data_IF_654918244027
#
_entry.id   IF_654918244027
#
_cell.length_a   1.000
_cell.length_b   1.000
_cell.length_c   1.000
_cell.angle_alpha   90.00
_cell.angle_beta   90.00
_cell.angle_gamma   90.00
#
_symmetry.space_group_name_H-M   'P 1'
#
loop_
_entity.id
_entity.type
_entity.pdbx_description
1 polymer ?
#
# COMPACT_ATOMS: atom_id res chain seq x y z
N UNK A 1 -15.30 -6.01 -14.13
CA UNK A 1 -14.66 -6.47 -12.80
C UNK A 1 -13.53 -6.82 -12.85
N UNK A 2 -12.16 -6.31 -11.87
CA UNK A 2 -11.04 -6.80 -12.63
C UNK A 2 -11.30 -7.83 -11.42
N UNK A 3 -9.70 -8.64 -11.29
CA UNK A 3 -9.88 -9.63 -10.30
C UNK A 3 -8.01 -9.36 -9.80
N UNK A 4 -7.72 -8.68 -8.52
CA UNK A 4 -6.63 -8.24 -8.36
C UNK A 4 -6.13 -9.14 -6.46
N UNK A 5 -4.87 -9.57 -6.87
CA UNK A 5 -3.98 -10.09 -5.80
C UNK A 5 -3.43 -8.92 -4.96
N UNK A 6 -4.56 -9.01 -3.87
CA UNK A 6 -4.05 -8.02 -2.96
C UNK A 6 -3.47 -8.68 -1.46
N UNK A 7 -2.54 -8.46 -1.49
CA UNK A 7 -1.16 -8.85 -0.18
C UNK A 7 -1.18 -7.66 0.82
N UNK A 8 -1.47 -8.25 1.84
CA UNK A 8 -1.40 -7.52 3.05
C UNK A 8 -1.92 -8.17 4.44
N UNK A 9 -0.85 -7.70 5.17
CA UNK A 9 -0.59 -8.33 6.86
C UNK A 9 -2.05 -8.54 7.85
N UNK A 10 -2.96 -7.42 7.19
CA UNK A 10 -4.16 -7.12 7.87
C UNK A 10 -5.46 -6.76 6.87
N UNK A 11 -5.23 -8.27 6.08
CA UNK A 11 -6.15 -8.25 4.50
C UNK A 11 -7.54 -7.70 5.01
N UNK A 12 -8.43 -8.15 6.55
CA UNK A 12 -9.69 -7.68 6.90
C UNK A 12 -9.73 -6.26 6.88
N UNK A 13 -9.01 -5.22 6.83
CA UNK A 13 -9.09 -3.99 7.42
C UNK A 13 -7.96 -3.29 6.29
N UNK A 14 -6.64 -3.75 5.94
CA UNK A 14 -5.70 -3.29 4.79
C UNK A 14 -6.26 -3.19 3.48
N UNK A 15 -6.44 -4.33 3.07
CA UNK A 15 -6.78 -5.38 1.94
C UNK A 15 -8.31 -4.94 1.54
N UNK A 16 -9.11 -4.20 2.54
CA UNK A 16 -10.38 -3.88 2.31
C UNK A 16 -10.11 -2.37 1.93
N UNK A 17 -9.36 -1.58 2.34
CA UNK A 17 -8.99 0.08 1.74
C UNK A 17 -8.54 -0.48 0.69
N UNK A 18 -7.10 -0.81 0.50
CA UNK A 18 -6.63 -1.27 -0.90
C UNK A 18 -7.29 -1.64 -1.95
N UNK A 19 -8.37 -2.49 -1.67
CA UNK A 19 -9.18 -2.47 -2.55
C UNK A 19 -10.39 -1.74 -3.44
N UNK A 20 -11.03 -0.93 -2.21
CA UNK A 20 -11.70 0.23 -2.64
C UNK A 20 -10.62 1.00 -3.82
N UNK A 21 -9.53 1.77 -2.72
CA UNK A 21 -8.97 2.72 -3.31
C UNK A 21 -8.28 2.36 -4.80
N UNK A 22 -7.85 1.07 -5.55
CA UNK A 22 -7.88 0.78 -6.31
C UNK A 22 -9.16 0.89 -7.41
N UNK A 23 -10.19 0.57 -7.41
CA UNK A 23 -11.62 0.92 -7.64
C UNK A 23 -11.87 2.50 -7.68
N UNK A 24 -11.57 3.16 -6.75
CA UNK A 24 -11.12 4.59 -6.93
C UNK A 24 -10.50 4.99 -8.35
N UNK A 25 -9.12 4.80 -8.32
CA UNK A 25 -7.83 4.82 -9.55
C UNK A 25 -8.47 4.67 -10.49
N UNK A 26 -8.78 3.27 -10.68
CA UNK A 26 -9.09 2.51 -12.02
C UNK A 26 -10.40 2.57 -12.44
N UNK A 27 -11.27 3.45 -11.81
CA UNK A 27 -12.78 3.54 -12.20
C UNK A 27 -13.20 2.20 -12.73
N UNK A 28 -13.42 1.07 -12.00
CA UNK A 28 -13.47 -0.36 -12.52
C UNK A 28 -13.91 -0.90 -10.92
N UNK A 29 -15.12 -1.90 -10.98
CA UNK A 29 -14.70 -3.00 -9.79
C UNK A 29 -13.49 -3.76 -9.81
N UNK A 30 -12.95 -3.60 -8.68
CA UNK A 30 -11.70 -4.59 -7.78
C UNK A 30 -12.52 -6.22 -6.95
N UNK A 31 -12.44 -7.20 -7.53
CA UNK A 31 -12.23 -8.12 -6.65
C UNK A 31 -10.64 -8.72 -6.17
N UNK A 32 -10.91 -8.65 -4.77
CA UNK A 32 -9.47 -9.31 -4.25
C UNK A 32 -10.06 -10.75 -4.35
N UNK A 33 -8.61 -10.93 -5.02
CA UNK A 33 -7.93 -12.53 -5.13
C UNK A 33 -7.74 -13.27 -3.99
N UNK A 34 -8.41 -14.45 -2.93
CA UNK A 34 -8.17 -14.93 -1.76
C UNK A 34 -6.96 -16.19 -2.15
N UNK A 35 -6.28 -16.17 -1.34
CA UNK A 35 -5.30 -17.41 -1.40
C UNK A 35 -4.92 -17.46 0.63
N UNK A 36 -4.61 -19.09 0.93
CA UNK A 36 -4.14 -19.38 1.89
C UNK A 36 -2.95 -19.31 2.66
N UNK A 37 -2.42 -18.28 1.74
CA UNK A 37 -1.23 -17.42 2.08
C UNK A 37 -0.65 -16.34 2.84
N UNK A 38 -0.69 -16.34 3.76
CA UNK A 38 -0.57 -15.52 4.93
C UNK A 38 0.88 -14.56 5.09
N UNK A 39 0.52 -13.40 5.23
CA UNK A 39 2.22 -12.19 5.58
C UNK A 39 1.95 -11.97 6.63
N UNK A 40 3.07 -12.16 7.22
CA UNK A 40 3.29 -11.66 8.82
C UNK A 40 4.80 -10.61 8.76
N UNK A 41 4.93 -9.61 8.68
CA UNK A 41 5.98 -8.43 8.34
C UNK A 41 6.27 -9.09 7.81
N UNK A 42 8.00 -7.78 7.35
CA UNK A 42 8.43 -7.70 6.23
C UNK A 42 9.01 -8.69 5.87
N UNK A 43 10.06 -9.57 6.51
CA UNK A 43 10.28 -10.72 6.48
C UNK A 43 9.93 -12.14 5.38
N UNK A 44 8.51 -12.18 6.26
CA UNK A 44 7.55 -12.99 5.71
C UNK A 44 6.85 -12.49 4.51
N UNK A 45 6.78 -11.12 4.04
CA UNK A 45 6.55 -10.56 2.66
C UNK A 45 7.72 -10.96 1.33
N UNK A 46 8.74 -10.62 2.16
CA UNK A 46 9.64 -10.85 0.97
C UNK A 46 9.66 -12.50 0.37
N UNK A 47 10.02 -13.43 1.55
CA UNK A 47 9.68 -14.62 1.27
C UNK A 47 8.41 -15.66 0.30
N UNK A 48 7.33 -15.22 0.77
CA UNK A 48 6.23 -15.16 0.29
C UNK A 48 5.82 -14.74 -0.93
N UNK A 49 5.98 -13.08 -1.27
CA UNK A 49 5.46 -12.46 -2.55
C UNK A 49 5.29 -13.69 -3.84
N UNK A 50 7.09 -13.76 -3.85
CA UNK A 50 7.03 -14.74 -5.18
C UNK A 50 6.05 -15.93 -5.49
N UNK A 51 5.80 -16.51 -4.28
CA UNK A 51 5.48 -17.60 -4.29
C UNK A 51 3.89 -17.07 -4.55
N UNK A 52 2.95 -16.18 -3.47
CA UNK A 52 1.68 -15.96 -3.80
C UNK A 52 1.92 -15.26 -5.29
N UNK A 53 2.15 -14.68 -5.90
CA UNK A 53 2.47 -14.03 -6.96
C UNK A 53 2.20 -15.03 -8.40
N UNK A 54 3.14 -16.10 -7.94
CA UNK A 54 3.32 -17.04 -8.75
C UNK A 54 1.83 -17.95 -9.13
N UNK A 55 1.20 -18.35 -7.77
CA UNK A 55 -0.07 -18.61 -7.60
C UNK A 55 -1.33 -18.20 -8.10
N UNK A 56 -1.06 -16.78 -7.91
CA UNK A 56 -2.10 -15.35 -8.60
C UNK A 56 -2.17 -16.17 -9.97
N UNK A 57 -1.13 -15.67 -10.86
CA UNK A 57 -0.57 -15.93 -11.99
C UNK A 57 -1.20 -17.35 -12.50
N UNK A 58 -0.61 -18.74 -11.96
CA UNK A 58 -1.70 -19.91 -12.57
C UNK A 58 -3.01 -20.21 -11.91
N UNK A 59 -3.39 -19.18 -11.78
CA UNK A 59 -5.37 -18.76 -11.66
C UNK A 59 -5.67 -17.62 -12.58
N UNK A 60 -4.90 -17.12 -13.12
CA UNK A 60 -5.25 -16.28 -14.78
C UNK A 60 -5.11 -14.64 -13.88
N UNK A 61 -4.95 -14.50 -12.53
CA UNK A 61 -4.46 -13.01 -12.09
C UNK A 61 -3.59 -12.40 -12.79
N UNK A 62 -3.55 -11.35 -13.05
CA UNK A 62 -3.03 -10.49 -14.20
C UNK A 62 -2.07 -9.38 -13.28
N UNK A 63 -3.08 -8.72 -12.24
CA UNK A 63 -2.58 -7.37 -11.15
C UNK A 63 -2.51 -8.08 -10.17
N UNK A 64 -1.42 -7.29 -9.27
CA UNK A 64 -1.23 -7.43 -7.99
C UNK A 64 -0.82 -6.30 -7.18
N UNK A 65 -1.21 -6.12 -5.87
CA UNK A 65 -0.79 -5.29 -4.97
C UNK A 65 -0.31 -5.73 -3.92
N UNK A 66 1.28 -5.47 -3.39
CA UNK A 66 1.23 -6.24 -2.04
C UNK A 66 2.04 -5.07 -1.48
N UNK A 67 1.16 -5.19 -0.37
CA UNK A 67 1.24 -4.20 0.86
C UNK A 67 2.65 -4.59 1.76
N UNK A 68 4.07 -3.82 1.63
CA UNK A 68 5.40 -3.97 3.02
C UNK A 68 4.89 -3.08 4.24
N UNK A 69 5.52 -3.34 5.89
CA UNK A 69 5.39 -2.78 6.43
C UNK A 69 7.27 -1.98 6.33
N UNK A 70 7.08 -0.83 5.78
CA UNK A 70 8.53 0.13 5.72
C UNK A 70 9.12 0.57 6.72
N UNK A 71 9.03 0.09 8.12
CA UNK A 71 9.58 0.13 9.10
C UNK A 71 10.60 1.19 9.21
N UNK A 72 10.68 2.47 9.21
CA UNK A 72 11.82 3.46 9.20
C UNK A 72 10.96 4.54 10.04
N UNK A 73 10.19 5.06 10.99
CA UNK A 73 10.48 6.00 11.77
C UNK A 73 11.35 6.88 11.87
N UNK A 74 11.19 7.91 10.27
CA UNK A 74 11.53 9.26 10.20
C UNK A 74 13.08 9.61 10.03
N UNK A 75 13.61 8.33 9.71
CA UNK A 75 15.19 7.94 9.22
C UNK A 75 15.67 7.46 8.30
N UNK A 76 14.65 7.27 7.31
CA UNK A 76 15.01 6.18 6.33
C UNK A 76 14.10 6.92 4.61
N UNK A 77 15.03 6.96 4.11
CA UNK A 77 14.14 7.55 2.56
C UNK A 77 12.97 7.24 2.22
N UNK A 78 11.64 7.58 1.72
CA UNK A 78 10.74 7.56 1.50
C UNK A 78 10.51 6.96 0.28
N UNK A 79 10.07 6.10 -0.30
CA UNK A 79 10.14 5.53 -1.80
C UNK A 79 10.08 6.58 -3.13
N UNK A 80 8.84 7.64 -2.44
CA UNK A 80 8.59 8.55 -3.08
C UNK A 80 9.12 10.21 -2.74
N UNK A 81 9.81 9.80 -2.07
CA UNK A 81 11.04 11.40 -1.67
C UNK A 81 11.78 11.62 -2.72
N UNK A 82 11.98 12.94 -3.54
CA UNK A 82 13.07 13.14 -4.72
C UNK A 82 14.27 12.65 -4.38
N UNK A 83 14.69 12.75 -3.42
CA UNK A 83 16.05 12.15 -2.87
C UNK A 83 16.54 10.91 -2.76
N UNK A 84 15.03 10.22 -2.86
CA UNK A 84 15.44 8.41 -2.55
C UNK A 84 16.09 7.97 -3.97
N UNK A 85 17.49 7.53 -3.73
CA UNK A 85 18.10 6.65 -4.56
C UNK A 85 17.65 5.52 -4.75
N UNK A 86 17.47 4.89 -5.47
CA UNK A 86 16.76 3.43 -5.68
C UNK A 86 17.53 1.94 -5.53
N UNK A 87 18.81 2.48 -6.15
CA UNK A 87 19.99 1.67 -6.44
C UNK A 87 20.75 1.48 -5.13
N UNK A 88 20.97 2.66 -4.06
CA UNK A 88 21.53 2.87 -2.96
C UNK A 88 20.94 2.18 -1.68
N UNK A 89 19.46 1.97 -1.76
CA UNK A 89 18.43 1.92 -0.84
C UNK A 89 18.40 0.67 -1.18
N UNK A 90 18.39 -0.11 -2.27
CA UNK A 90 18.44 -1.43 -2.13
C UNK A 90 19.86 -2.44 -2.01
N UNK A 91 20.72 -1.44 -2.02
CA UNK A 91 22.07 -1.99 -1.79
C UNK A 91 22.51 -2.04 -0.75
N UNK A 92 21.42 -1.35 0.45
CA UNK A 92 21.67 -0.92 2.13
C UNK A 92 20.69 -2.42 2.92
N UNK A 93 21.46 -2.81 3.97
CA UNK A 93 20.68 -3.57 4.54
C UNK A 93 19.22 -3.03 5.18
N UNK A 94 19.65 -2.06 5.34
CA UNK A 94 18.43 -1.17 6.34
C UNK A 94 17.94 -0.29 5.34
N UNK A 95 17.93 -0.78 3.65
CA UNK A 95 17.57 0.34 3.17
C UNK A 95 15.51 0.11 3.04
N UNK A 96 15.13 1.09 1.63
CA UNK A 96 14.04 1.11 1.80
C UNK A 96 13.48 -0.08 1.25
N UNK A 97 12.44 -1.13 2.49
CA UNK A 97 11.56 -2.13 2.32
C UNK A 97 10.76 -1.98 0.78
N UNK A 98 10.07 -1.09 0.30
CA UNK A 98 9.79 -1.08 -1.26
C UNK A 98 10.63 -1.69 -2.33
N UNK A 99 11.60 -0.84 -1.87
CA UNK A 99 12.68 -1.34 -3.48
C UNK A 99 13.24 -2.28 -3.10
N UNK A 100 13.60 -2.55 -1.83
CA UNK A 100 13.47 -4.64 -1.68
C UNK A 100 12.88 -5.24 -2.24
N UNK A 101 11.93 -4.90 -2.00
CA UNK A 101 10.35 -5.68 -2.17
C UNK A 101 10.75 -6.04 -3.95
N UNK A 102 10.17 -5.00 -4.59
CA UNK A 102 10.61 -4.41 -5.47
C UNK A 102 11.27 -5.39 -6.54
N UNK A 103 12.61 -5.59 -6.13
CA UNK A 103 13.77 -5.82 -6.82
C UNK A 103 13.52 -7.65 -6.56
N UNK A 104 12.86 -7.94 -5.53
CA UNK A 104 12.17 -9.40 -5.42
C UNK A 104 11.47 -10.14 -6.07
N UNK A 105 10.87 -9.63 -6.46
CA UNK A 105 9.40 -9.86 -7.48
C UNK A 105 10.44 -10.40 -8.80
N UNK A 106 9.14 -11.94 -8.70
CA UNK A 106 9.56 -12.05 -10.40
C UNK A 106 9.66 -11.44 -11.76
N UNK A 107 10.60 -11.67 -12.26
CA UNK A 107 10.67 -10.73 -13.37
C UNK A 107 9.51 -10.84 -14.11
N UNK A 108 8.56 -11.76 -14.28
CA UNK A 108 7.07 -11.65 -14.35
C UNK A 108 6.24 -10.74 -14.50
N UNK A 109 6.31 -10.37 -13.37
CA UNK A 109 5.66 -9.63 -12.19
C UNK A 109 5.75 -7.88 -12.21
N UNK A 110 7.54 -7.75 -12.77
CA UNK A 110 7.78 -6.39 -13.10
C UNK A 110 8.08 -5.95 -14.58
N UNK A 111 8.41 -6.70 -15.36
CA UNK A 111 8.95 -6.58 -16.67
C UNK A 111 7.69 -6.84 -17.94
N UNK A 112 6.95 -7.39 -17.89
CA UNK A 112 6.07 -8.44 -18.49
C UNK A 112 4.49 -7.50 -18.47
N UNK A 113 4.23 -6.90 -20.01
CA UNK A 113 3.49 -5.97 -19.84
C UNK A 113 2.19 -6.47 -19.88
N UNK A 114 2.12 -7.96 -19.40
CA UNK A 114 0.98 -8.45 -19.51
C UNK A 114 0.20 -8.78 -17.60
N UNK A 115 1.06 -8.19 -16.84
CA UNK A 115 1.47 -8.40 -15.67
C UNK A 115 2.09 -7.41 -14.87
N UNK A 116 1.47 -6.81 -13.77
CA UNK A 116 1.23 -5.80 -12.97
C UNK A 116 1.63 -6.38 -11.70
N UNK A 117 2.80 -5.50 -10.84
CA UNK A 117 2.30 -5.63 -9.24
C UNK A 117 2.97 -4.05 -8.82
N UNK A 118 1.41 -3.99 -7.84
CA UNK A 118 2.27 -2.75 -7.24
C UNK A 118 2.76 -2.80 -6.26
N UNK A 119 3.57 -2.16 -5.28
CA UNK A 119 4.21 -2.14 -4.31
C UNK A 119 3.97 -0.77 -3.41
N UNK A 120 3.43 -0.98 -2.27
CA UNK A 120 2.97 0.17 -1.49
C UNK A 120 3.65 -0.30 -0.11
N UNK A 121 4.15 1.02 0.84
CA UNK A 121 4.16 1.35 1.84
C UNK A 121 3.10 1.32 2.90
N UNK A 122 3.12 0.16 4.02
CA UNK A 122 1.79 0.01 4.58
C UNK A 122 1.49 1.75 5.42
N UNK A 123 2.69 1.88 6.05
CA UNK A 123 2.41 3.37 6.89
C UNK A 123 1.83 4.28 6.19
N UNK A 124 1.66 4.67 4.62
CA UNK A 124 1.09 5.78 4.09
C UNK A 124 -0.51 5.86 3.75
N UNK A 125 -1.14 4.45 4.55
CA UNK A 125 -2.05 4.45 4.50
C UNK A 125 -3.22 4.85 5.59
N UNK A 126 -2.32 5.22 6.69
CA UNK A 126 -3.26 5.68 7.89
C UNK A 126 -2.85 7.36 7.78
N UNK A 127 -1.73 8.09 6.59
CA UNK A 127 -2.01 9.52 6.63
C UNK A 127 -2.88 9.61 5.44
N UNK A 128 -3.43 8.64 4.40
CA UNK A 128 -3.99 8.96 3.49
C UNK A 128 -5.14 8.46 3.81
N UNK A 129 -6.06 8.00 4.83
CA UNK A 129 -7.25 7.88 5.64
C UNK A 129 -7.38 9.53 6.60
N UNK A 130 -6.32 10.39 6.71
CA UNK A 130 -6.43 11.70 7.71
C UNK A 130 -6.32 13.08 6.71
N UNK A 131 -5.60 12.58 5.25
CA UNK A 131 -6.05 13.49 4.64
C UNK A 131 -7.43 13.25 3.76
N UNK A 132 -8.32 12.38 3.59
CA UNK A 132 -9.08 11.72 3.04
C UNK A 132 -9.96 12.43 4.21
N UNK A 133 -9.90 12.30 5.66
CA UNK A 133 -10.72 12.96 6.23
C UNK A 133 -11.19 14.56 6.43
N UNK A 134 -9.91 15.06 5.73
CA UNK A 134 -9.25 16.34 5.55
C UNK A 134 -8.20 17.55 6.61
N UNK A 135 -7.49 16.08 7.24
CA UNK A 135 -7.03 16.76 8.20
C UNK A 135 -5.60 17.55 7.20
N UNK A 136 -5.06 18.32 7.56
CA UNK A 136 -4.37 19.49 6.62
C UNK A 136 -2.82 19.12 7.54
N UNK A 137 -1.91 18.27 6.55
CA UNK A 137 -0.16 18.34 7.30
C UNK A 137 0.81 19.68 6.66
N UNK A 138 1.10 20.01 7.20
CA UNK A 138 3.12 20.40 6.97
C UNK A 138 4.20 19.50 7.19
N UNK A 139 4.55 20.00 5.52
CA UNK A 139 6.42 18.41 5.44
C UNK A 139 7.14 18.98 6.63
N UNK A 140 7.86 17.47 7.34
CA UNK A 140 7.81 16.40 6.82
C UNK A 140 6.56 15.76 6.96
N UNK A 141 6.12 15.09 5.98
CA UNK A 141 4.64 14.29 5.69
C UNK A 141 4.92 13.36 7.08
N UNK A 142 3.43 13.08 7.81
CA UNK A 142 3.50 12.41 9.00
C UNK A 142 3.69 11.02 9.31
N UNK A 143 3.49 10.05 7.94
CA UNK A 143 4.25 8.81 8.35
C UNK A 143 5.77 9.06 8.04
N UNK A 144 6.44 10.08 8.07
CA UNK A 144 8.05 10.24 7.68
C UNK A 144 8.22 10.37 9.81
N UNK A 145 7.29 11.01 10.52
CA UNK A 145 7.82 11.17 11.32
C UNK A 145 7.17 10.35 12.55
N UNK A 146 6.09 9.73 12.43
CA UNK A 146 5.07 9.06 12.80
C UNK A 146 5.14 7.13 12.77
N UNK A 147 5.02 6.33 13.75
CA UNK A 147 4.58 4.84 13.44
C UNK A 147 3.38 5.06 13.15
N UNK A 148 3.23 3.88 12.40
CA UNK A 148 1.84 3.70 11.87
C UNK A 148 0.82 3.03 13.12
N UNK A 149 1.06 2.84 14.20
CA UNK A 149 0.71 3.28 15.85
C UNK A 149 -0.07 3.92 16.12
N UNK A 150 0.54 5.07 15.91
CA UNK A 150 0.45 7.03 16.56
C UNK A 150 -0.36 7.01 15.47
N UNK A 151 -0.03 7.28 14.12
CA UNK A 151 -1.39 7.35 12.88
C UNK A 151 -2.52 6.80 12.89
N UNK A 152 -3.18 5.32 13.73
CA UNK A 152 -4.00 4.75 14.01
C UNK A 152 -4.82 5.53 14.74
N UNK A 153 -4.16 5.81 15.92
CA UNK A 153 -4.69 6.64 17.49
C UNK A 153 -5.35 8.14 16.70
N UNK A 154 -4.27 8.35 15.57
CA UNK A 154 -5.38 9.95 15.64
C UNK A 154 -6.23 9.77 14.44
N UNK A 155 -6.55 8.65 13.80
CA UNK A 155 -7.68 8.29 12.33
C UNK A 155 -8.88 8.16 13.67
N UNK A 156 -8.57 7.11 14.76
CA UNK A 156 -9.47 6.62 15.05
C UNK A 156 -9.72 6.68 16.66
N UNK A 157 -9.24 7.52 17.43
CA UNK A 157 -9.27 7.91 18.94
C UNK A 157 -8.67 6.60 19.95
N UNK A 158 -9.20 6.98 21.14
CA UNK A 158 -8.76 5.78 22.07
C UNK A 158 -9.86 5.27 23.13
N UNK A 159 -10.34 4.53 23.25
CA UNK A 159 -9.93 2.69 22.64
C UNK A 159 -10.09 2.97 21.15
N UNK A 160 -9.02 2.24 20.52
CA UNK A 160 -9.08 2.10 19.13
C UNK A 160 -9.85 0.78 19.22
N UNK A 161 -11.01 1.03 17.96
CA UNK A 161 -12.21 0.46 17.97
C UNK A 161 -11.79 -0.83 16.43
N UNK A 162 -12.56 -1.90 16.98
CA UNK A 162 -12.45 -3.09 16.22
C UNK A 162 -12.08 -2.80 14.79
N UNK A 163 -11.12 -4.01 14.22
CA UNK A 163 -10.91 -3.64 12.80
C UNK A 163 -12.25 -3.40 11.52
N UNK A 164 -13.02 -4.30 12.01
CA UNK A 164 -14.09 -4.38 11.19
C UNK A 164 -15.08 -2.68 11.47
N UNK A 165 -15.02 -2.16 12.42
CA UNK A 165 -15.43 -1.15 12.99
C UNK A 165 -14.48 0.38 12.13
N UNK A 166 -13.21 0.50 12.25
CA UNK A 166 -12.30 0.98 11.64
C UNK A 166 -12.21 0.79 9.96
N UNK A 167 -12.67 -0.19 9.35
CA UNK A 167 -12.71 -0.46 7.81
C UNK A 167 -14.05 0.37 7.74
N UNK A 168 -14.98 0.51 8.13
CA UNK A 168 -16.17 1.26 7.87
C UNK A 168 -16.30 2.62 7.64
N UNK A 169 -15.31 3.00 8.87
CA UNK A 169 -15.31 4.41 8.90
C UNK A 169 -13.96 5.01 8.12
N UNK A 170 -12.79 4.13 7.84
CA UNK A 170 -12.25 4.26 6.80
C UNK A 170 -12.72 4.74 5.18
N UNK A 171 -13.41 3.90 4.69
CA UNK A 171 -14.71 3.63 3.57
C UNK A 171 -15.56 4.95 3.37
N UNK A 172 -16.18 5.42 4.61
CA UNK A 172 -16.93 6.67 4.98
C UNK A 172 -16.54 7.64 4.54
N UNK A 173 -14.94 7.82 5.56
CA UNK A 173 -14.09 8.68 4.66
C UNK A 173 -13.80 8.94 3.28
N UNK A 174 -13.22 7.72 3.13
CA UNK A 174 -13.37 7.47 1.45
C UNK A 174 -13.69 8.11 0.37
N UNK A 175 -15.13 7.73 0.72
CA UNK A 175 -16.59 7.41 -0.28
C UNK A 175 -16.94 9.18 -0.25
N UNK A 176 -15.99 10.16 0.53
CA UNK A 176 -16.42 11.61 0.19
C UNK A 176 -16.16 11.70 -1.39
N UNK A 177 -16.65 12.82 -2.11
CA UNK A 177 -16.20 13.32 -3.19
C UNK A 177 -15.14 13.97 -3.51
N UNK A 178 -14.34 14.82 -2.52
CA UNK A 178 -13.37 15.19 -2.52
C UNK A 178 -12.59 14.61 -1.96
N UNK A 179 -12.14 12.98 -1.42
CA UNK A 179 -11.14 12.69 -1.18
C UNK A 179 -10.45 12.36 -1.62
N UNK A 180 -10.59 11.46 -2.61
CA UNK A 180 -9.43 11.29 -3.95
C UNK A 180 -8.99 12.10 -4.19
N UNK A 181 -9.45 13.72 -4.59
CA UNK A 181 -8.58 14.81 -4.85
C UNK A 181 -7.61 15.30 -3.75
N UNK A 182 -8.39 15.38 -2.36
CA UNK A 182 -7.30 15.08 -1.48
C UNK A 182 -5.95 14.66 -1.42
N UNK A 183 -6.30 13.61 -1.21
CA UNK A 183 -5.19 12.37 -1.77
C UNK A 183 -4.02 12.64 -3.12
N UNK A 184 -5.05 13.11 -4.17
CA UNK A 184 -4.11 13.26 -5.11
C UNK A 184 -3.46 14.86 -5.11
N UNK A 185 -3.29 15.13 -3.86
CA UNK A 185 -1.97 16.47 -3.48
C UNK A 185 -1.10 15.96 -2.92
N UNK A 186 -1.02 14.21 -2.76
CA UNK A 186 0.41 13.76 -2.04
C UNK A 186 0.94 12.78 -2.74
N UNK A 187 2.40 13.64 -2.84
CA UNK A 187 3.35 12.36 -3.45
C UNK A 187 3.29 10.99 -3.08
N UNK A 188 2.97 10.81 -2.44
CA UNK A 188 2.59 9.04 -1.66
C UNK A 188 2.10 8.68 -2.63
N UNK A 189 0.54 9.53 -2.46
CA UNK A 189 -0.75 8.80 -3.55
C UNK A 189 -0.17 8.68 -4.66
N UNK A 190 0.25 10.27 -5.08
CA UNK A 190 0.35 9.88 -6.96
C UNK A 190 1.61 8.89 -6.78
N UNK A 191 2.76 8.19 -5.94
CA UNK A 191 3.35 7.52 -6.62
C UNK A 191 2.62 5.94 -6.50
N UNK A 192 1.49 6.28 -5.86
CA UNK A 192 0.85 4.40 -6.35
C UNK A 192 0.04 4.46 -6.91
N UNK A 193 -0.63 5.86 -7.82
CA UNK A 193 -1.55 6.24 -8.69
C UNK A 193 -0.32 5.53 -10.04
N UNK A 194 0.86 6.36 -9.69
CA UNK A 194 1.33 6.29 -11.21
C UNK A 194 1.77 4.54 -11.02
N UNK A 195 2.28 3.85 -10.28
CA UNK A 195 2.42 1.98 -10.59
C UNK A 195 0.46 1.72 -10.89
N UNK A 196 -0.46 1.81 -10.67
CA UNK A 196 -1.58 1.51 -11.05
C UNK A 196 -1.66 1.58 -12.42
N UNK A 197 -1.25 3.05 -12.75
CA UNK A 197 -1.38 3.56 -14.43
C UNK A 197 -0.62 2.54 -15.47
N UNK A 198 0.00 1.62 -14.67
CA UNK A 198 1.25 0.97 -15.76
C UNK A 198 0.27 -0.56 -15.86
N UNK A 199 -0.70 -0.63 -15.15
CA UNK A 199 -1.61 -2.34 -15.56
C UNK A 199 -1.96 -2.38 -16.91
#
# INVERSE_FOLDING_TARGET
MLTVAIASEFHAYDGEIYRYLLERVLGTPVQAWKSEIEFNGCKHVRKQAGLYLNTAAQQGVRHALVAIDNDGGSTRGLAHHPAHDTEQECASPDGCRVCWLHSTLPTSWREDPYRSCVVVPIQTLETWLLIAKGHAFTEPSPEQRYNRQVLKKDCYGKPQPSSQVMKGIALDWLQHPEAITRLSSRPSFQAFVDQVKRW
#
